data_IF_327940585411
#
_entry.id   IF_327940585411
#
_cell.length_a   1.000
_cell.length_b   1.000
_cell.length_c   1.000
_cell.angle_alpha   90.00
_cell.angle_beta   90.00
_cell.angle_gamma   90.00
#
_symmetry.space_group_name_H-M   'P 1'
#
loop_
_entity.id
_entity.type
_entity.pdbx_description
1 polymer ?
#
# COMPACT_ATOMS: atom_id res chain seq x y z
N UNK A 1 -20.17 48.87 -42.22
CA UNK A 1 -18.75 49.17 -42.45
C UNK A 1 -17.77 48.15 -42.50
N UNK A 2 -17.04 47.85 -43.13
CA UNK A 2 -16.60 46.80 -43.42
C UNK A 2 -15.15 46.63 -42.80
N UNK A 3 -14.40 45.94 -42.15
CA UNK A 3 -13.47 45.49 -42.46
C UNK A 3 -12.30 44.22 -42.14
N UNK A 4 -12.04 43.41 -42.64
CA UNK A 4 -11.50 42.01 -42.68
C UNK A 4 -9.77 42.81 -42.98
N UNK A 5 -8.87 41.85 -42.52
CA UNK A 5 -7.58 41.75 -43.13
C UNK A 5 -6.53 42.57 -42.45
N UNK A 6 -5.14 42.61 -42.12
CA UNK A 6 -4.01 41.68 -42.30
C UNK A 6 -3.17 40.65 -41.48
N UNK A 7 -2.83 40.26 -41.69
CA UNK A 7 -1.56 39.79 -40.54
C UNK A 7 -0.08 39.64 -40.85
N UNK A 8 0.68 40.01 -39.98
CA UNK A 8 2.29 39.68 -39.93
C UNK A 8 2.51 40.51 -38.62
N UNK A 9 3.70 39.55 -38.07
CA UNK A 9 4.53 38.75 -38.43
C UNK A 9 5.09 38.67 -37.04
N UNK A 10 5.98 37.04 -36.79
CA UNK A 10 7.16 37.13 -36.42
C UNK A 10 7.33 37.63 -35.18
N UNK A 11 7.47 36.84 -33.81
CA UNK A 11 8.57 36.37 -32.98
C UNK A 11 8.83 35.10 -32.22
N UNK A 12 9.98 34.87 -31.98
CA UNK A 12 10.52 33.38 -31.80
C UNK A 12 9.70 32.91 -30.77
N UNK A 13 9.94 31.48 -30.99
CA UNK A 13 9.65 30.53 -29.75
C UNK A 13 11.00 30.44 -28.93
N UNK A 14 10.73 31.50 -28.56
CA UNK A 14 11.86 30.81 -27.26
C UNK A 14 11.66 29.87 -26.91
N UNK A 15 12.78 29.28 -27.10
CA UNK A 15 12.97 27.71 -26.41
C UNK A 15 13.31 28.15 -24.75
N UNK A 16 11.75 27.22 -24.47
CA UNK A 16 11.61 27.22 -22.79
C UNK A 16 12.66 26.25 -22.13
N UNK A 17 13.80 27.33 -21.28
CA UNK A 17 14.67 26.86 -20.55
C UNK A 17 14.02 25.38 -19.96
N UNK A 18 14.62 24.37 -20.28
CA UNK A 18 14.80 23.31 -19.45
C UNK A 18 15.21 23.36 -18.14
N UNK A 19 14.78 24.03 -17.34
CA UNK A 19 14.90 24.32 -15.56
C UNK A 19 15.55 22.86 -15.67
N UNK A 20 17.14 22.54 -15.19
CA UNK A 20 17.18 21.52 -14.72
C UNK A 20 16.99 21.37 -13.06
N UNK A 21 16.20 20.38 -13.27
CA UNK A 21 15.82 19.68 -12.16
C UNK A 21 16.92 19.54 -10.88
N UNK A 22 17.85 19.57 -11.08
CA UNK A 22 19.22 18.94 -9.99
C UNK A 22 19.38 20.26 -8.81
N UNK A 23 18.22 20.48 -8.55
CA UNK A 23 18.06 21.35 -6.93
C UNK A 23 16.71 21.57 -6.25
N UNK A 24 15.67 20.99 -7.18
CA UNK A 24 14.53 21.13 -5.83
C UNK A 24 14.78 20.37 -4.65
N UNK A 25 15.64 20.53 -3.75
CA UNK A 25 15.86 20.06 -2.43
C UNK A 25 14.47 19.87 -2.24
N UNK A 26 13.72 18.59 -2.47
CA UNK A 26 12.50 17.46 -1.98
C UNK A 26 13.39 17.44 -1.07
N UNK A 27 12.32 17.95 0.12
CA UNK A 27 12.26 17.53 1.80
C UNK A 27 12.17 15.79 1.19
N UNK A 28 12.70 14.54 2.13
CA UNK A 28 12.07 13.24 2.10
C UNK A 28 11.08 13.19 2.88
N UNK A 29 10.02 13.24 2.80
CA UNK A 29 8.93 12.74 3.66
C UNK A 29 9.34 11.01 4.17
N UNK A 30 8.89 10.69 5.22
CA UNK A 30 8.79 9.86 5.76
C UNK A 30 7.81 8.30 4.95
N UNK A 31 7.14 9.12 4.02
CA UNK A 31 6.51 7.99 3.13
C UNK A 31 6.77 8.29 1.72
N UNK A 32 7.96 8.74 1.55
CA UNK A 32 8.62 8.43 0.14
C UNK A 32 9.50 7.16 0.19
N UNK A 33 8.88 6.22 0.05
CA UNK A 33 9.90 5.12 0.34
C UNK A 33 10.31 5.22 -1.42
N UNK A 34 11.84 5.46 -1.42
CA UNK A 34 12.35 5.34 -2.95
C UNK A 34 13.09 3.26 -3.00
N UNK A 35 12.39 3.62 -4.49
CA UNK A 35 12.03 1.41 -4.44
C UNK A 35 12.59 1.73 -5.64
N UNK A 36 13.79 0.93 -5.94
CA UNK A 36 14.30 0.29 -7.54
C UNK A 36 13.50 -1.14 -7.64
N UNK A 37 12.65 -0.87 -9.26
CA UNK A 37 12.72 -2.61 -9.34
C UNK A 37 13.49 -3.70 -9.79
N UNK A 38 13.60 -4.76 -9.28
CA UNK A 38 14.07 -5.86 -9.20
C UNK A 38 14.29 -6.00 -10.35
N UNK A 39 15.38 -7.11 -10.30
CA UNK A 39 15.60 -7.04 -12.27
C UNK A 39 15.12 -8.57 -12.30
N UNK A 40 14.07 -8.94 -13.91
CA UNK A 40 12.85 -9.34 -14.25
C UNK A 40 13.18 -10.16 -15.59
N UNK A 41 11.89 -11.06 -16.01
CA UNK A 41 12.29 -11.84 -16.94
C UNK A 41 11.23 -12.32 -17.29
N UNK A 42 10.07 -12.55 -18.46
CA UNK A 42 9.70 -13.39 -18.31
C UNK A 42 9.98 -14.87 -18.90
N UNK A 43 9.77 -16.00 -18.24
CA UNK A 43 10.00 -17.42 -18.47
C UNK A 43 9.59 -18.24 -19.69
N UNK A 44 10.39 -18.95 -20.28
CA UNK A 44 10.02 -19.05 -21.49
C UNK A 44 9.89 -17.86 -22.75
N UNK A 45 9.95 -17.54 -22.36
CA UNK A 45 9.92 -15.67 -23.58
C UNK A 45 10.92 -15.48 -24.05
N UNK A 46 11.04 -15.39 -25.32
CA UNK A 46 12.64 -14.83 -26.16
C UNK A 46 12.76 -13.60 -25.67
N UNK A 47 14.31 -13.23 -24.98
CA UNK A 47 14.49 -12.10 -24.79
C UNK A 47 14.43 -10.97 -25.67
N UNK A 48 13.82 -9.80 -25.97
CA UNK A 48 13.80 -8.82 -27.29
C UNK A 48 15.83 -8.08 -27.18
N UNK A 49 15.93 -8.59 -28.30
CA UNK A 49 17.12 -7.75 -29.22
C UNK A 49 17.35 -6.32 -28.91
N UNK A 50 15.95 -5.66 -29.13
CA UNK A 50 15.70 -4.13 -29.35
C UNK A 50 14.84 -3.90 -27.96
N UNK A 51 14.57 -2.25 -28.02
CA UNK A 51 14.15 -1.92 -26.99
C UNK A 51 12.40 -2.19 -27.76
N UNK A 52 11.06 -2.12 -27.32
CA UNK A 52 9.97 -1.98 -28.48
C UNK A 52 9.40 -1.08 -28.33
N UNK A 53 8.80 -1.45 -29.69
CA UNK A 53 7.92 0.14 -30.34
C UNK A 53 7.21 0.71 -29.72
N UNK A 54 6.49 1.95 -30.27
CA UNK A 54 4.85 1.73 -29.50
C UNK A 54 3.87 1.67 -30.05
N UNK A 55 4.24 0.92 -31.24
CA UNK A 55 2.96 0.24 -31.68
C UNK A 55 3.10 -1.63 -30.98
N UNK A 56 4.21 -2.19 -30.60
CA UNK A 56 4.00 -3.10 -30.13
C UNK A 56 3.49 -3.67 -28.71
N UNK A 57 3.94 -1.81 -27.99
CA UNK A 57 3.57 -1.81 -26.77
C UNK A 57 2.06 -1.77 -26.44
N UNK A 58 1.20 -0.58 -27.34
CA UNK A 58 -0.13 -0.56 -27.73
C UNK A 58 -0.36 -1.99 -27.97
N UNK A 59 -0.16 -2.93 -29.30
CA UNK A 59 -0.57 -4.41 -29.59
C UNK A 59 -0.43 -5.08 -27.72
N UNK A 60 0.69 -5.19 -26.81
CA UNK A 60 0.55 -5.58 -25.95
C UNK A 60 -0.75 -5.13 -24.44
N UNK A 61 -0.70 -4.09 -24.61
CA UNK A 61 -1.44 -3.21 -24.07
C UNK A 61 -3.56 -3.61 -24.37
N UNK A 62 -3.62 -3.62 -25.52
CA UNK A 62 -4.72 -4.17 -26.05
C UNK A 62 -5.23 -6.29 -25.60
N UNK A 63 -3.86 -6.71 -25.81
CA UNK A 63 -3.85 -8.01 -25.07
C UNK A 63 -4.76 -8.02 -23.54
N UNK A 64 -3.49 -7.26 -22.62
CA UNK A 64 -3.82 -6.80 -21.35
C UNK A 64 -5.28 -6.30 -21.33
N UNK A 65 -6.19 -5.60 -22.04
CA UNK A 65 -7.27 -5.40 -21.75
C UNK A 65 -8.21 -6.32 -22.27
N UNK A 66 -8.10 -6.97 -23.24
CA UNK A 66 -8.99 -8.04 -23.46
C UNK A 66 -8.84 -9.41 -22.38
N UNK A 67 -7.51 -9.19 -21.79
CA UNK A 67 -7.64 -10.72 -20.59
C UNK A 67 -8.24 -9.85 -19.49
N UNK A 68 -8.04 -8.46 -19.00
CA UNK A 68 -9.37 -8.00 -17.89
C UNK A 68 -10.62 -8.10 -17.97
N UNK A 69 -11.06 -7.76 -19.78
CA UNK A 69 -12.66 -7.98 -20.27
C UNK A 69 -12.91 -8.70 -19.01
N UNK A 70 -12.19 -10.36 -19.86
CA UNK A 70 -12.62 -11.22 -19.69
C UNK A 70 -12.62 -12.12 -18.19
N UNK A 71 -11.59 -11.44 -17.73
CA UNK A 71 -11.70 -11.74 -15.84
C UNK A 71 -12.86 -10.98 -15.05
N UNK A 72 -13.23 -10.03 -15.62
CA UNK A 72 -14.68 -9.51 -15.02
C UNK A 72 -15.86 -9.98 -15.34
N UNK A 73 -15.59 -10.65 -16.85
CA UNK A 73 -17.42 -11.13 -17.52
C UNK A 73 -17.11 -12.44 -16.95
N UNK A 74 -16.12 -12.92 -16.35
CA UNK A 74 -16.05 -14.88 -16.19
C UNK A 74 -15.90 -14.53 -14.16
N UNK A 75 -15.61 -13.20 -13.74
CA UNK A 75 -15.83 -13.29 -12.53
C UNK A 75 -14.41 -13.93 -11.69
N UNK A 76 -13.24 -13.59 -12.15
CA UNK A 76 -11.91 -14.12 -12.28
C UNK A 76 -11.61 -13.21 -11.12
N UNK A 77 -10.87 -13.45 -9.73
CA UNK A 77 -9.96 -12.00 -8.72
C UNK A 77 -9.17 -11.78 -9.67
N UNK A 78 -8.02 -10.23 -9.71
CA UNK A 78 -7.21 -9.85 -9.92
C UNK A 78 -5.78 -10.38 -9.00
N UNK A 79 -6.38 -10.45 -7.78
CA UNK A 79 -5.61 -11.30 -6.60
C UNK A 79 -6.18 -12.50 -6.41
N UNK A 80 -5.30 -12.91 -5.48
CA UNK A 80 -5.65 -14.43 -4.91
C UNK A 80 -4.87 -14.44 -3.72
N UNK A 81 -5.65 -15.11 -2.57
CA UNK A 81 -4.79 -15.32 -1.35
C UNK A 81 -3.76 -16.24 -1.79
N UNK A 82 -3.64 -17.28 -2.48
CA UNK A 82 -2.89 -18.19 -2.82
C UNK A 82 -1.37 -17.38 -3.43
N UNK A 83 -2.21 -16.52 -4.50
CA UNK A 83 -0.75 -15.93 -5.58
C UNK A 83 -0.32 -14.76 -4.34
N UNK A 84 -0.59 -14.40 -3.01
CA UNK A 84 0.04 -13.31 -2.45
C UNK A 84 0.82 -13.69 -1.25
N UNK A 85 0.21 -15.36 -0.59
CA UNK A 85 0.84 -16.11 -0.20
C UNK A 85 2.25 -16.56 -0.47
N UNK A 86 2.03 -17.27 -1.52
CA UNK A 86 3.03 -17.92 -3.08
C UNK A 86 4.31 -16.87 -2.65
N UNK A 87 4.27 -15.60 -3.36
CA UNK A 87 5.00 -14.58 -3.59
C UNK A 87 5.36 -14.35 -2.12
N UNK A 88 4.43 -13.92 -0.96
CA UNK A 88 5.61 -14.13 0.31
C UNK A 88 6.11 -14.77 0.47
N UNK A 89 5.92 -16.01 0.74
CA UNK A 89 6.78 -17.38 1.08
C UNK A 89 7.75 -17.54 0.88
N UNK A 90 7.85 -16.83 -0.84
CA UNK A 90 9.54 -17.39 -1.51
C UNK A 90 10.14 -16.42 -1.34
N UNK A 91 9.42 -14.92 -0.96
CA UNK A 91 10.39 -13.86 -0.21
C UNK A 91 11.02 -14.26 0.99
N UNK A 92 10.33 -14.43 1.72
CA UNK A 92 10.98 -15.26 3.14
C UNK A 92 11.78 -16.17 2.75
N UNK A 93 11.87 -16.80 2.10
CA UNK A 93 12.66 -17.89 1.85
C UNK A 93 13.74 -17.25 1.34
N UNK A 94 14.08 -16.20 0.33
CA UNK A 94 15.37 -15.54 0.36
C UNK A 94 15.96 -14.76 0.82
N UNK A 95 14.79 -14.11 1.96
CA UNK A 95 15.44 -13.37 2.95
C UNK A 95 16.33 -14.26 3.96
N UNK A 96 15.76 -15.49 4.74
CA UNK A 96 16.41 -16.31 5.20
C UNK A 96 17.60 -17.01 4.90
N UNK A 97 17.67 -16.81 3.64
CA UNK A 97 19.18 -17.19 2.94
C UNK A 97 19.77 -15.74 2.69
N UNK A 98 19.55 -14.90 2.99
CA UNK A 98 20.66 -13.88 2.83
C UNK A 98 20.11 -12.37 1.51
N UNK A 99 19.14 -12.51 1.56
CA UNK A 99 18.13 -11.73 0.88
C UNK A 99 18.42 -12.06 -0.49
N UNK A 100 18.79 -12.91 -1.16
CA UNK A 100 19.18 -13.28 -2.85
C UNK A 100 18.28 -14.62 -2.84
N UNK A 101 17.93 -14.39 -4.41
CA UNK A 101 16.93 -15.54 -4.52
C UNK A 101 16.32 -15.14 -5.97
N UNK A 102 15.34 -16.06 -6.40
CA UNK A 102 14.67 -15.62 -7.61
C UNK A 102 13.24 -15.88 -6.69
N UNK A 103 12.02 -14.76 -7.73
CA UNK A 103 11.01 -15.11 -6.75
C UNK A 103 10.15 -14.80 -8.30
N UNK A 104 9.18 -16.43 -8.10
CA UNK A 104 8.38 -16.13 -9.34
C UNK A 104 7.03 -15.63 -9.12
N UNK A 105 6.18 -14.96 -10.14
CA UNK A 105 5.48 -14.67 -9.95
C UNK A 105 3.92 -15.28 -11.51
N UNK A 106 3.27 -15.34 -11.57
CA UNK A 106 2.81 -15.70 -12.22
C UNK A 106 1.77 -14.60 -13.33
N UNK A 107 1.81 -14.19 -14.48
CA UNK A 107 1.15 -13.62 -14.82
C UNK A 107 -0.58 -13.78 -15.30
N UNK A 108 -1.15 -12.58 -15.65
CA UNK A 108 -2.67 -12.86 -15.53
C UNK A 108 -3.14 -13.96 -17.42
N UNK A 109 -1.90 -13.53 -18.08
CA UNK A 109 -1.41 -14.59 -19.01
C UNK A 109 -1.05 -16.04 -18.87
N UNK A 110 -0.96 -16.07 -17.54
CA UNK A 110 -0.08 -17.71 -17.21
C UNK A 110 1.49 -17.80 -17.18
N UNK A 111 1.83 -16.79 -17.95
CA UNK A 111 3.27 -17.17 -17.78
C UNK A 111 3.87 -16.49 -16.75
N UNK A 112 4.72 -17.48 -16.03
CA UNK A 112 6.05 -16.94 -14.84
C UNK A 112 6.40 -15.69 -15.54
N UNK A 113 6.57 -14.46 -14.23
CA UNK A 113 7.95 -13.73 -14.74
C UNK A 113 8.97 -13.64 -13.20
N UNK A 114 9.99 -13.89 -13.43
CA UNK A 114 11.38 -13.88 -12.33
C UNK A 114 11.72 -12.79 -11.94
N UNK A 115 11.47 -12.07 -10.63
CA UNK A 115 12.06 -11.30 -10.41
C UNK A 115 13.07 -11.87 -9.38
N UNK A 116 14.71 -11.33 -9.64
CA UNK A 116 15.78 -11.40 -8.86
C UNK A 116 15.87 -10.53 -7.53
N UNK A 117 16.08 -11.12 -6.44
CA UNK A 117 16.13 -10.41 -4.90
C UNK A 117 17.54 -10.34 -4.85
N UNK A 118 18.08 -8.79 -4.44
CA UNK A 118 19.48 -9.18 -4.28
C UNK A 118 19.89 -7.58 -3.01
N UNK A 119 19.41 -7.96 -2.19
CA UNK A 119 19.54 -7.03 -0.84
C UNK A 119 20.84 -6.92 -0.61
N UNK A 120 21.46 -5.58 -0.12
CA UNK A 120 22.70 -5.21 0.17
C UNK A 120 23.15 -4.63 -1.17
N UNK A 121 22.03 -4.86 -2.05
CA UNK A 121 22.92 -4.17 -3.82
C UNK A 121 22.91 -2.76 -3.76
N UNK A 122 24.58 -2.16 -4.00
CA UNK A 122 24.68 -1.18 -4.42
C UNK A 122 24.18 -0.34 -5.81
N UNK A 123 23.94 1.19 -5.66
CA UNK A 123 23.78 1.70 -6.84
C UNK A 123 24.37 2.56 -7.07
N UNK A 124 25.32 2.61 -8.09
CA UNK A 124 26.71 3.71 -8.08
C UNK A 124 25.61 4.92 -8.42
N UNK A 125 24.57 4.80 -9.39
CA UNK A 125 24.18 5.72 -10.07
C UNK A 125 23.44 6.82 -9.34
N UNK A 126 23.12 6.79 -7.78
CA UNK A 126 22.37 7.34 -6.67
C UNK A 126 22.87 7.02 -5.18
N UNK A 127 23.97 6.41 -5.26
CA UNK A 127 24.56 6.32 -3.81
C UNK A 127 23.34 5.84 -2.94
N UNK A 128 22.67 4.45 -3.26
CA UNK A 128 21.64 3.72 -2.75
C UNK A 128 22.21 2.25 -2.20
N UNK A 129 21.19 1.67 -1.29
CA UNK A 129 22.08 0.01 -1.38
C UNK A 129 20.13 -0.33 -1.35
N UNK A 130 20.32 -1.29 -1.67
CA UNK A 130 18.74 -1.99 -1.05
C UNK A 130 18.66 -2.81 0.06
N UNK A 131 17.62 -2.55 0.93
CA UNK A 131 17.32 -3.18 2.25
C UNK A 131 16.46 -3.65 2.32
N UNK A 132 15.34 -3.79 2.03
CA UNK A 132 14.04 -4.96 1.92
C UNK A 132 13.46 -4.92 0.56
N UNK A 133 12.80 -6.03 0.50
CA UNK A 133 12.38 -6.48 -0.71
C UNK A 133 10.19 -5.62 -0.45
N UNK A 134 9.79 -5.10 -1.40
CA UNK A 134 8.17 -4.99 -1.61
C UNK A 134 8.33 -5.31 -2.90
N UNK A 135 6.33 -5.73 -2.56
CA UNK A 135 5.48 -6.32 -3.04
C UNK A 135 4.62 -5.03 -3.58
N UNK A 136 4.30 -4.42 -5.06
CA UNK A 136 3.36 -3.93 -5.45
C UNK A 136 2.51 -5.06 -5.97
N UNK A 137 1.11 -4.19 -5.88
CA UNK A 137 -0.09 -4.72 -6.38
C UNK A 137 -0.48 -3.36 -7.13
N UNK A 138 -0.69 -3.94 -8.68
CA UNK A 138 -1.05 -2.88 -9.81
C UNK A 138 -2.33 -3.22 -9.80
N UNK A 139 -3.20 -2.43 -9.68
CA UNK A 139 -4.49 -2.44 -9.78
C UNK A 139 -5.04 -2.73 -11.38
N UNK A 140 -6.04 -2.95 -11.62
CA UNK A 140 -6.81 -3.36 -12.94
C UNK A 140 -6.57 -2.09 -13.87
N UNK A 141 -6.96 -0.64 -13.47
CA UNK A 141 -6.55 0.29 -13.98
C UNK A 141 -5.62 0.85 -14.55
N UNK A 142 -4.61 0.45 -13.73
CA UNK A 142 -3.39 1.19 -14.08
C UNK A 142 -2.50 -0.08 -15.15
N UNK A 143 -3.24 -1.65 -15.01
CA UNK A 143 -2.83 -2.32 -15.88
C UNK A 143 -3.51 -1.96 -17.48
N UNK A 144 -4.75 -1.28 -17.30
CA UNK A 144 -5.18 -0.71 -18.76
C UNK A 144 -4.98 0.42 -19.31
N UNK A 145 -4.25 1.39 -18.63
CA UNK A 145 -4.15 3.00 -18.70
C UNK A 145 -3.04 2.99 -19.84
N UNK A 146 -3.93 3.92 -20.55
CA UNK A 146 -2.99 4.22 -22.16
C UNK A 146 -1.70 5.36 -21.39
N UNK A 147 -2.16 6.24 -20.06
CA UNK A 147 -1.46 7.37 -20.20
C UNK A 147 -0.20 7.03 -19.79
N UNK A 148 0.38 5.60 -19.58
CA UNK A 148 1.73 4.88 -19.85
C UNK A 148 2.30 4.34 -20.69
N UNK A 149 1.73 3.80 -21.62
CA UNK A 149 2.12 2.97 -22.98
C UNK A 149 3.42 3.42 -23.14
N UNK A 150 3.79 4.22 -23.32
CA UNK A 150 5.39 4.81 -23.25
C UNK A 150 6.40 4.15 -22.96
N UNK A 151 5.85 3.97 -21.39
CA UNK A 151 7.31 3.71 -20.33
C UNK A 151 6.45 2.18 -20.17
N UNK A 152 5.53 1.45 -20.47
CA UNK A 152 4.94 0.06 -20.47
C UNK A 152 6.58 -0.77 -20.39
N UNK A 153 7.02 -1.42 -19.49
CA UNK A 153 7.91 -2.58 -19.57
C UNK A 153 6.69 -3.90 -20.15
N UNK A 154 7.08 -4.56 -21.36
CA UNK A 154 6.71 -5.81 -21.89
C UNK A 154 6.46 -6.67 -20.48
N UNK A 155 7.72 -7.09 -20.04
CA UNK A 155 7.98 -8.25 -18.81
C UNK A 155 6.83 -8.07 -17.97
N UNK A 156 6.69 -6.65 -17.49
CA UNK A 156 5.80 -6.80 -16.62
C UNK A 156 3.92 -6.14 -17.15
N UNK A 157 3.55 -5.98 -18.26
CA UNK A 157 2.37 -5.80 -18.93
C UNK A 157 1.17 -6.41 -18.38
N UNK A 158 1.28 -7.96 -17.78
CA UNK A 158 0.42 -9.06 -17.28
C UNK A 158 0.55 -9.21 -15.67
N UNK A 159 1.64 -8.26 -15.22
CA UNK A 159 1.79 -8.65 -13.38
C UNK A 159 1.20 -7.63 -12.66
N UNK A 160 0.39 -8.13 -11.94
CA UNK A 160 -0.67 -7.72 -10.72
C UNK A 160 0.25 -7.62 -9.78
N UNK A 161 0.95 -8.66 -9.41
CA UNK A 161 2.32 -8.87 -8.31
C UNK A 161 3.61 -7.94 -8.77
N UNK A 162 4.26 -6.93 -8.18
CA UNK A 162 5.37 -6.67 -8.68
C UNK A 162 6.33 -6.45 -7.69
N UNK A 163 8.03 -7.35 -7.83
CA UNK A 163 9.04 -7.10 -7.01
C UNK A 163 9.51 -6.01 -7.08
N UNK A 164 9.80 -5.33 -5.95
CA UNK A 164 10.97 -4.25 -5.31
C UNK A 164 11.67 -4.24 -4.53
N UNK A 165 12.85 -3.34 -4.90
CA UNK A 165 13.83 -3.06 -3.34
C UNK A 165 13.40 -1.95 -2.67
N UNK A 166 13.37 -1.60 -1.72
CA UNK A 166 13.30 -0.34 -1.05
C UNK A 166 14.47 -0.11 -1.01
N UNK A 167 15.13 0.96 -1.14
CA UNK A 167 16.65 1.49 -1.14
C UNK A 167 16.85 2.34 0.26
N UNK A 168 18.37 2.52 0.70
CA UNK A 168 18.40 3.68 1.72
C UNK A 168 19.81 4.23 1.33
N UNK A 169 19.79 5.50 1.42
CA UNK A 169 20.78 6.45 1.15
C UNK A 169 22.06 5.65 2.10
N UNK A 170 23.26 5.52 1.16
CA UNK A 170 24.58 4.78 1.50
C UNK A 170 25.48 6.13 1.67
N UNK A 171 25.86 6.29 3.26
CA UNK A 171 26.78 7.25 3.36
C UNK A 171 28.24 6.75 3.08
N UNK A 172 28.92 7.39 2.16
CA UNK A 172 30.06 6.57 1.52
C UNK A 172 31.20 6.62 2.56
N UNK A 173 31.26 7.69 3.02
CA UNK A 173 32.58 7.77 3.83
C UNK A 173 32.41 6.77 5.02
N UNK A 174 31.32 6.58 5.73
CA UNK A 174 31.46 5.79 6.67
C UNK A 174 30.92 4.08 6.17
N UNK A 175 30.63 3.97 5.17
CA UNK A 175 29.72 2.53 4.58
C UNK A 175 28.71 2.01 5.22
N UNK A 176 28.09 2.84 5.99
CA UNK A 176 26.79 2.52 6.43
C UNK A 176 25.54 3.14 5.43
N UNK A 177 24.62 2.76 5.88
CA UNK A 177 23.40 2.55 5.39
C UNK A 177 22.59 3.88 6.55
N UNK A 178 22.91 5.08 5.78
CA UNK A 178 21.71 6.54 6.13
C UNK A 178 21.11 6.03 7.15
N UNK A 179 20.83 6.36 8.68
CA UNK A 179 19.71 6.65 9.43
C UNK A 179 18.86 7.98 8.74
N UNK A 180 17.43 7.72 8.59
CA UNK A 180 16.66 8.64 7.71
C UNK A 180 16.81 9.85 8.83
N UNK A 181 16.79 11.03 8.37
CA UNK A 181 17.31 12.45 8.69
C UNK A 181 16.14 12.77 9.56
N UNK A 182 15.19 11.88 9.78
CA UNK A 182 14.40 12.47 10.61
C UNK A 182 14.22 12.43 11.95
N UNK A 183 15.22 13.57 12.73
CA UNK A 183 15.02 13.07 13.94
C UNK A 183 13.56 12.91 14.91
N UNK A 184 13.10 11.62 15.03
CA UNK A 184 11.32 11.13 15.54
C UNK A 184 11.55 12.06 16.55
N UNK A 185 10.39 12.18 17.20
CA UNK A 185 10.25 12.84 18.24
C UNK A 185 10.91 12.05 19.60
N UNK A 186 11.25 12.34 20.85
CA UNK A 186 11.11 11.19 21.86
C UNK A 186 10.12 10.36 22.00
N UNK A 187 10.11 9.48 22.62
CA UNK A 187 9.52 8.51 22.75
C UNK A 187 8.16 8.88 24.14
N UNK A 188 9.23 9.73 25.17
CA UNK A 188 7.90 10.66 25.91
C UNK A 188 7.13 11.54 25.45
N UNK A 189 7.59 12.51 24.25
CA UNK A 189 7.33 13.22 23.76
C UNK A 189 5.86 12.60 22.70
N UNK A 190 5.98 11.71 22.57
CA UNK A 190 5.48 11.45 21.11
C UNK A 190 4.05 10.12 22.13
N UNK A 191 4.97 9.65 23.63
CA UNK A 191 3.70 9.03 24.11
C UNK A 191 2.55 10.23 24.66
N UNK A 192 2.83 11.29 25.41
CA UNK A 192 2.01 12.36 25.85
C UNK A 192 1.05 12.72 24.08
N UNK A 193 1.73 12.86 23.71
CA UNK A 193 0.70 13.48 22.08
C UNK A 193 -0.57 12.48 21.65
N UNK A 194 -0.07 11.26 21.63
CA UNK A 194 -1.21 10.32 21.77
C UNK A 194 -1.84 9.99 23.31
N UNK A 195 -1.63 10.09 24.39
CA UNK A 195 -2.69 10.06 25.29
C UNK A 195 -3.27 11.15 25.20
N UNK A 196 -3.14 12.50 24.91
CA UNK A 196 -4.02 13.69 24.38
C UNK A 196 -4.87 13.41 23.31
N UNK A 197 -4.23 12.77 22.75
CA UNK A 197 -5.20 12.63 21.17
C UNK A 197 -6.44 11.20 21.70
N UNK A 198 -6.09 10.49 21.97
CA UNK A 198 -6.79 9.63 22.66
C UNK A 198 -8.06 9.91 23.38
N UNK A 199 -7.40 10.62 24.58
CA UNK A 199 -8.28 11.20 25.06
C UNK A 199 -9.23 12.49 24.78
N UNK A 200 -8.74 12.97 23.51
CA UNK A 200 -9.59 13.75 22.71
C UNK A 200 -10.52 12.72 21.56
N UNK A 201 -9.76 11.87 21.20
CA UNK A 201 -10.78 11.19 20.61
C UNK A 201 -12.15 10.20 21.30
N UNK A 202 -11.90 9.94 22.62
CA UNK A 202 -13.19 9.25 23.49
C UNK A 202 -13.84 10.28 23.87
N UNK A 203 -13.72 11.38 24.29
CA UNK A 203 -14.45 12.44 24.53
C UNK A 203 -15.03 13.34 23.29
N UNK A 204 -14.72 12.78 22.23
CA UNK A 204 -15.61 13.38 20.87
C UNK A 204 -17.12 12.89 20.20
N UNK A 205 -17.43 13.94 20.38
CA UNK A 205 -19.42 13.36 19.66
C UNK A 205 -18.87 12.02 18.65
N UNK A 206 -17.87 12.15 17.69
CA UNK A 206 -18.03 11.23 16.63
C UNK A 206 -17.65 9.71 17.60
N UNK A 207 -16.78 9.40 18.63
CA UNK A 207 -16.63 8.48 19.27
C UNK A 207 -17.76 7.88 20.06
N UNK A 208 -18.98 8.83 20.29
CA UNK A 208 -19.96 8.67 20.88
C UNK A 208 -21.02 8.06 20.08
N UNK A 209 -20.99 8.65 18.67
CA UNK A 209 -22.02 8.68 17.86
C UNK A 209 -21.36 6.99 17.25
N UNK A 210 -20.38 6.88 17.56
CA UNK A 210 -19.80 4.91 16.81
C UNK A 210 -20.28 3.63 17.72
N UNK A 211 -20.19 4.90 19.01
CA UNK A 211 -20.33 3.46 20.64
C UNK A 211 -21.53 3.15 20.20
N UNK A 212 -22.80 4.18 19.50
CA UNK A 212 -24.01 4.13 19.43
C UNK A 212 -24.60 3.55 17.94
N UNK A 213 -23.62 2.96 17.00
CA UNK A 213 -23.78 2.36 15.86
C UNK A 213 -24.32 0.83 16.25
N UNK A 214 -25.55 0.90 16.41
CA UNK A 214 -25.97 -0.62 16.23
C UNK A 214 -25.68 -1.86 14.88
N UNK A 215 -25.22 -1.28 13.97
CA UNK A 215 -24.86 -1.77 12.68
C UNK A 215 -23.73 -2.75 13.12
N UNK A 216 -22.62 -2.25 13.77
CA UNK A 216 -21.43 -3.18 14.21
C UNK A 216 -22.04 -4.14 15.00
N UNK A 217 -22.74 -4.03 15.64
CA UNK A 217 -23.38 -4.80 17.30
C UNK A 217 -23.83 -5.99 16.47
N UNK A 218 -24.50 -6.15 15.84
CA UNK A 218 -25.53 -7.13 15.03
C UNK A 218 -24.60 -8.14 14.28
N UNK A 219 -23.26 -7.50 13.34
CA UNK A 219 -22.55 -8.58 13.05
C UNK A 219 -21.21 -9.21 13.90
N UNK A 220 -21.33 -8.82 15.09
CA UNK A 220 -20.37 -8.74 16.02
C UNK A 220 -19.61 -9.95 16.54
N UNK A 221 -20.75 -10.85 16.26
CA UNK A 221 -21.08 -12.47 16.24
C UNK A 221 -20.39 -13.15 15.66
N UNK A 222 -19.66 -12.39 14.54
CA UNK A 222 -19.36 -12.96 13.07
C UNK A 222 -17.73 -12.06 13.20
N UNK A 223 -17.56 -11.12 13.73
CA UNK A 223 -16.24 -10.20 13.29
C UNK A 223 -15.60 -11.08 14.64
N UNK A 224 -14.15 -11.84 14.21
CA UNK A 224 -13.04 -12.09 15.31
C UNK A 224 -12.22 -11.58 14.70
N UNK A 225 -11.75 -10.60 14.10
CA UNK A 225 -10.42 -10.05 13.69
C UNK A 225 -10.68 -8.48 13.28
N UNK A 226 -10.23 -7.42 13.19
CA UNK A 226 -9.80 -6.19 13.25
C UNK A 226 -8.44 -5.92 12.20
N UNK A 227 -8.58 -5.82 10.50
CA UNK A 227 -7.15 -5.71 9.81
C UNK A 227 -7.50 -4.13 9.53
N UNK A 228 -5.97 -3.03 9.74
CA UNK A 228 -6.61 -2.02 9.46
C UNK A 228 -4.87 -1.53 8.48
N UNK A 229 -5.37 -0.81 7.54
CA UNK A 229 -4.19 -0.82 6.60
C UNK A 229 -4.16 0.52 6.62
N UNK A 230 -2.79 1.23 6.23
CA UNK A 230 -2.34 2.90 5.96
C UNK A 230 -2.98 3.72 6.90
N UNK A 231 -2.76 3.51 8.26
CA UNK A 231 -3.21 4.52 9.67
C UNK A 231 -2.59 5.07 10.00
N UNK A 232 -0.90 5.66 9.59
CA UNK A 232 0.14 6.33 9.40
C UNK A 232 1.04 6.09 10.61
N UNK A 233 2.51 6.96 10.80
CA UNK A 233 2.91 6.67 11.86
C UNK A 233 2.35 7.90 12.76
N UNK A 234 2.97 7.64 14.39
CA UNK A 234 1.84 8.44 15.04
C UNK A 234 3.25 9.47 15.70
N UNK A 235 4.74 9.12 15.53
CA UNK A 235 5.89 9.65 15.18
C UNK A 235 6.50 10.96 14.78
N UNK A 236 5.87 10.36 13.10
CA UNK A 236 6.04 11.43 11.76
C UNK A 236 4.53 12.19 11.86
N UNK A 237 3.96 12.76 12.76
CA UNK A 237 2.99 13.71 12.65
C UNK A 237 3.44 14.84 11.93
N UNK A 238 3.63 14.74 10.83
CA UNK A 238 3.64 16.67 10.24
C UNK A 238 2.54 17.46 10.96
N UNK A 239 2.60 18.70 10.45
CA UNK A 239 1.60 19.92 10.44
C UNK A 239 0.53 19.61 10.14
N UNK A 240 0.10 18.93 9.29
CA UNK A 240 -1.02 18.66 8.39
C UNK A 240 -1.63 17.70 8.69
N UNK A 241 -0.95 16.48 9.43
CA UNK A 241 -1.24 15.01 10.55
C UNK A 241 -2.13 15.27 11.03
N UNK A 242 -1.87 16.35 12.07
CA UNK A 242 -1.52 16.42 13.65
C UNK A 242 -3.02 15.84 14.07
N UNK A 243 -2.89 14.20 14.86
CA UNK A 243 -3.92 14.00 15.57
C UNK A 243 -4.36 12.79 14.48
N UNK A 244 -4.35 12.67 13.10
CA UNK A 244 -5.13 11.98 12.33
C UNK A 244 -4.89 10.63 12.52
N UNK A 245 -2.94 10.46 12.71
CA UNK A 245 -3.22 9.31 13.03
C UNK A 245 -3.62 8.00 14.29
N UNK A 246 -3.21 9.38 15.36
CA UNK A 246 -3.98 9.11 16.68
C UNK A 246 -5.01 8.62 16.60
N UNK A 247 -6.19 9.40 15.72
CA UNK A 247 -7.63 9.15 15.92
C UNK A 247 -7.51 8.12 15.10
N UNK A 248 -7.18 7.45 14.36
CA UNK A 248 -7.19 5.77 12.90
C UNK A 248 -6.93 5.06 13.96
N UNK A 249 -6.11 5.36 15.23
CA UNK A 249 -5.67 4.33 16.55
C UNK A 249 -6.63 4.34 17.25
N UNK A 250 -7.17 4.86 17.32
CA UNK A 250 -7.84 5.68 18.51
C UNK A 250 -9.58 4.73 18.26
N UNK A 251 -9.77 4.64 16.88
CA UNK A 251 -10.88 4.38 16.37
C UNK A 251 -10.77 2.35 16.59
N UNK A 252 -9.87 2.12 16.07
CA UNK A 252 -9.58 0.60 16.21
C UNK A 252 -9.65 0.10 17.43
N UNK A 253 -8.71 1.16 18.43
CA UNK A 253 -8.94 0.68 19.57
C UNK A 253 -10.75 1.10 20.51
N UNK A 254 -11.68 1.96 20.09
CA UNK A 254 -12.47 1.69 20.05
C UNK A 254 -13.71 0.31 19.79
N UNK A 255 -13.32 0.44 17.92
CA UNK A 255 -14.35 -0.51 17.85
C UNK A 255 -14.11 -2.19 17.82
N UNK A 256 -12.86 -2.30 18.46
CA UNK A 256 -12.82 -3.64 19.35
C UNK A 256 -13.14 -4.16 20.23
N UNK A 257 -13.57 -2.37 21.54
CA UNK A 257 -14.19 -2.29 22.61
C UNK A 257 -15.58 -2.48 22.50
N UNK A 258 -16.46 -1.90 21.34
CA UNK A 258 -17.32 -2.26 21.18
C UNK A 258 -17.90 -3.72 20.65
N UNK A 259 -17.31 -4.10 19.77
CA UNK A 259 -17.45 -5.77 19.35
C UNK A 259 -16.77 -6.84 20.71
N UNK A 260 -16.23 -6.65 21.14
CA UNK A 260 -16.30 -7.28 22.52
C UNK A 260 -17.04 -6.94 23.22
N UNK A 261 -17.67 -6.17 23.57
CA UNK A 261 -19.24 -5.39 24.94
C UNK A 261 -19.80 -6.13 24.03
N UNK A 262 -20.37 -6.20 22.66
CA UNK A 262 -21.43 -6.78 22.28
C UNK A 262 -21.29 -8.06 21.95
N UNK A 263 -20.05 -9.09 22.01
CA UNK A 263 -20.00 -10.64 22.32
C UNK A 263 -20.30 -11.04 23.46
N UNK A 264 -19.94 -10.09 24.20
CA UNK A 264 -20.06 -10.67 25.76
C UNK A 264 -21.77 -10.66 26.39
N UNK A 265 -22.41 -9.58 25.27
CA UNK A 265 -23.65 -9.43 26.16
C UNK A 265 -24.38 -10.11 24.86
N UNK A 266 -23.84 -11.42 24.05
CA UNK A 266 -24.83 -11.83 22.96
C UNK A 266 -25.11 -13.26 24.00
N UNK A 267 -26.18 -13.15 24.10
CA UNK A 267 -26.85 -14.39 24.60
C UNK A 267 -27.03 -15.89 24.16
N UNK A 268 -26.74 -15.44 22.43
CA UNK A 268 -26.74 -17.20 21.64
C UNK A 268 -25.41 -17.77 21.45
N UNK A 269 -24.28 -17.15 22.03
CA UNK A 269 -23.00 -17.25 21.89
C UNK A 269 -22.55 -17.98 23.24
N UNK A 270 -21.52 -19.17 22.64
CA UNK A 270 -21.38 -19.83 24.15
C UNK A 270 -20.45 -19.13 25.00
N UNK A 271 -20.22 -19.46 25.79
CA UNK A 271 -19.15 -18.80 26.89
C UNK A 271 -17.61 -18.72 26.42
N UNK A 272 -17.89 -19.99 25.90
CA UNK A 272 -15.79 -20.05 24.85
C UNK A 272 -15.96 -18.58 23.89
N UNK A 273 -17.17 -18.44 23.00
CA UNK A 273 -17.08 -17.56 22.36
C UNK A 273 -17.82 -16.35 22.50
N UNK A 274 -17.96 -16.01 23.71
CA UNK A 274 -18.16 -14.37 24.57
C UNK A 274 -16.62 -14.10 24.94
N UNK A 275 -15.76 -15.23 25.50
CA UNK A 275 -14.18 -14.93 26.26
C UNK A 275 -13.46 -15.07 24.66
N UNK A 276 -13.64 -15.19 23.87
CA UNK A 276 -12.65 -14.93 22.65
C UNK A 276 -12.60 -13.72 22.19
N UNK A 277 -11.57 -13.17 22.40
CA UNK A 277 -10.39 -11.86 21.67
C UNK A 277 -10.84 -11.25 20.73
N UNK A 278 -11.05 -10.40 20.02
CA UNK A 278 -11.45 -9.35 19.21
C UNK A 278 -9.61 -9.56 18.80
N UNK A 279 -8.94 -10.12 17.50
CA UNK A 279 -7.61 -9.58 17.44
C UNK A 279 -7.48 -8.59 16.59
N UNK A 280 -6.65 -7.44 16.41
CA UNK A 280 -6.22 -6.61 16.20
C UNK A 280 -5.16 -6.27 15.35
N UNK A 281 -4.94 -6.14 14.14
CA UNK A 281 -3.99 -5.82 12.94
C UNK A 281 -3.84 -5.03 12.42
N UNK A 282 -2.22 -4.39 12.92
CA UNK A 282 -2.26 -2.59 11.71
C UNK A 282 -1.08 -3.30 10.87
N UNK A 283 -1.14 -2.57 9.43
CA UNK A 283 -0.01 -2.55 8.56
C UNK A 283 0.33 -1.29 8.20
N UNK A 284 1.23 -0.88 8.05
CA UNK A 284 1.82 0.62 7.44
C UNK A 284 3.45 0.44 7.25
N UNK A 285 3.57 0.91 6.42
CA UNK A 285 5.35 1.10 6.16
C UNK A 285 5.55 2.21 6.83
N UNK A 286 4.78 2.83 7.04
CA UNK A 286 5.68 4.42 7.96
C UNK A 286 6.22 4.02 9.44
N UNK A 287 5.44 2.87 10.14
CA UNK A 287 5.58 2.46 11.81
C UNK A 287 7.33 2.27 11.45
N UNK A 288 7.39 3.00 12.81
CA UNK A 288 8.74 2.99 13.46
C UNK A 288 8.92 2.21 14.50
N UNK A 289 9.86 1.76 15.29
CA UNK A 289 9.92 1.04 16.31
C UNK A 289 9.57 2.09 17.60
N UNK A 290 9.42 3.46 17.41
CA UNK A 290 8.40 3.95 18.69
C UNK A 290 7.07 4.03 18.03
N UNK A 291 6.96 3.42 17.37
CA UNK A 291 5.43 3.59 16.99
C UNK A 291 5.00 2.35 17.46
N UNK A 292 5.87 0.85 17.61
CA UNK A 292 5.64 -0.13 18.00
C UNK A 292 5.62 -0.44 18.71
N UNK A 293 6.60 0.22 19.73
CA UNK A 293 6.44 0.43 21.00
C UNK A 293 5.32 0.71 21.51
N UNK A 294 5.03 2.38 21.42
CA UNK A 294 3.76 2.57 22.03
C UNK A 294 2.33 2.04 21.55
N UNK A 295 2.08 1.86 20.31
CA UNK A 295 0.59 1.51 19.39
C UNK A 295 0.27 -0.09 20.28
N UNK A 296 1.89 -0.82 20.26
CA UNK A 296 1.46 -2.29 20.75
C UNK A 296 1.66 -2.52 22.02
N UNK A 297 2.86 -2.16 22.49
CA UNK A 297 3.13 -2.65 24.05
C UNK A 297 3.00 -1.89 25.14
N UNK A 298 2.40 -0.17 25.14
CA UNK A 298 1.97 0.41 25.69
C UNK A 298 0.63 0.70 26.12
N UNK A 299 -0.26 0.27 24.61
CA UNK A 299 -1.23 0.48 24.93
C UNK A 299 -2.12 -0.75 24.54
N UNK A 300 -1.62 -1.53 23.84
CA UNK A 300 -2.39 -3.04 23.44
C UNK A 300 -3.28 -2.97 22.52
N UNK A 301 -3.11 -1.45 21.54
CA UNK A 301 -4.35 -1.15 20.41
C UNK A 301 -4.48 -2.56 19.22
N UNK A 302 -2.82 -3.17 18.77
CA UNK A 302 -2.82 -3.94 17.96
C UNK A 302 -1.77 -4.45 17.47
N UNK A 303 -1.76 -5.73 17.01
CA UNK A 303 -0.66 -6.07 16.60
C UNK A 303 -0.05 -5.49 15.41
N UNK A 304 1.15 -5.14 15.30
CA UNK A 304 1.77 -4.58 13.83
C UNK A 304 2.26 -5.65 13.36
N UNK A 305 2.21 -5.91 11.79
CA UNK A 305 2.77 -6.66 11.15
C UNK A 305 3.21 -6.46 9.48
N UNK A 306 3.88 -7.27 9.04
CA UNK A 306 4.35 -6.26 7.75
C UNK A 306 3.35 -6.72 6.59
N UNK A 307 3.73 -5.59 5.60
CA UNK A 307 3.63 -6.48 4.26
C UNK A 307 3.88 -7.75 3.45
N UNK A 308 3.24 -8.56 2.73
CA UNK A 308 1.95 -9.07 3.14
C UNK A 308 1.17 -9.35 3.54
N UNK A 309 1.12 -9.34 5.04
CA UNK A 309 0.57 -10.54 6.29
C UNK A 309 -0.62 -9.75 6.69
N UNK A 310 -0.74 -8.40 6.03
CA UNK A 310 -2.33 -7.82 6.44
C UNK A 310 -3.32 -8.45 5.89
N UNK A 311 -2.80 -8.85 4.26
CA UNK A 311 -4.06 -9.30 3.23
C UNK A 311 -4.14 -11.01 3.72
N UNK A 312 -2.66 -11.46 4.44
CA UNK A 312 -3.40 -12.74 4.56
C UNK A 312 -4.01 -13.05 5.91
N UNK A 313 -4.35 -11.85 6.91
CA UNK A 313 -5.13 -12.11 7.85
C UNK A 313 -6.27 -11.86 7.85
N UNK A 314 -6.93 -11.45 6.42
CA UNK A 314 -8.10 -10.88 6.31
C UNK A 314 -9.07 -12.05 5.73
N UNK A 315 -9.78 -12.11 6.01
CA UNK A 315 -10.84 -13.21 5.88
C UNK A 315 -12.75 -12.53 6.07
N UNK A 316 -13.59 -13.71 5.94
CA UNK A 316 -14.99 -13.51 6.46
C UNK A 316 -15.45 -12.65 7.80
N UNK A 317 -14.77 -13.36 8.53
CA UNK A 317 -14.66 -12.84 9.97
C UNK A 317 -14.01 -11.49 10.00
N UNK A 318 -13.23 -10.77 9.36
CA UNK A 318 -12.44 -9.25 9.33
C UNK A 318 -13.10 -8.17 9.28
N UNK A 319 -13.41 -7.29 10.01
CA UNK A 319 -13.63 -5.75 9.86
C UNK A 319 -12.32 -5.49 9.52
N UNK A 320 -12.47 -4.84 8.68
CA UNK A 320 -11.41 -4.14 7.58
C UNK A 320 -11.39 -2.26 7.76
N UNK A 321 -10.28 -1.75 8.13
CA UNK A 321 -10.28 -0.48 7.55
C UNK A 321 -9.05 -0.15 6.73
N UNK A 322 -8.91 1.03 5.97
CA UNK A 322 -8.30 1.24 5.01
C UNK A 322 -8.61 2.92 4.80
N UNK A 323 -7.50 3.49 5.28
CA UNK A 323 -7.94 5.37 5.26
C UNK A 323 -6.87 5.52 3.60
N UNK A 324 -5.53 5.73 3.98
CA UNK A 324 -5.36 6.52 2.62
C UNK A 324 -3.78 5.70 2.63
N UNK A 325 -4.02 4.25 1.72
CA UNK A 325 -3.93 3.51 0.93
C UNK A 325 -3.06 3.72 0.09
N UNK A 326 -1.43 3.54 -0.32
CA UNK A 326 -0.93 4.32 -1.61
C UNK A 326 -0.76 2.52 -2.79
N UNK A 327 -1.84 1.36 -1.94
CA UNK A 327 -2.22 0.17 -2.34
C UNK A 327 -3.54 0.45 -2.95
N UNK A 328 -4.11 -0.61 -3.73
CA UNK A 328 -5.74 -0.78 -3.97
C UNK A 328 -6.17 -1.77 -3.07
N UNK A 329 -6.42 -1.39 -1.51
CA UNK A 329 -6.88 -2.24 -0.41
C UNK A 329 -8.11 -2.70 -0.92
N UNK A 330 -8.87 -2.02 -1.33
CA UNK A 330 -10.20 -2.13 -1.80
C UNK A 330 -10.75 -3.64 -2.89
N UNK A 331 -9.62 -3.30 -3.57
CA UNK A 331 -9.91 -4.33 -4.77
C UNK A 331 -8.77 -5.97 -4.62
N UNK A 332 -7.97 -5.70 -3.35
CA UNK A 332 -7.22 -7.01 -3.35
C UNK A 332 -8.36 -7.33 -2.44
N UNK A 333 -8.63 -7.05 -1.21
CA UNK A 333 -9.70 -7.77 -0.44
C UNK A 333 -10.81 -7.94 -0.78
N UNK A 334 -11.36 -7.47 -1.81
CA UNK A 334 -12.93 -8.39 -2.10
C UNK A 334 -12.30 -9.67 -2.96
N UNK A 335 -11.03 -8.76 -3.94
CA UNK A 335 -10.66 -10.39 -4.46
C UNK A 335 -10.37 -11.43 -3.82
N UNK A 336 -9.89 -11.69 -2.18
CA UNK A 336 -9.32 -12.61 -1.32
C UNK A 336 -10.43 -13.04 -0.36
N UNK A 337 -11.40 -12.38 -0.36
CA UNK A 337 -12.49 -12.45 1.03
C UNK A 337 -13.30 -11.47 0.93
N UNK A 338 -14.62 -11.66 1.31
CA UNK A 338 -15.77 -11.35 1.62
C UNK A 338 -16.28 -10.83 3.29
N UNK A 339 -15.26 -9.35 3.74
CA UNK A 339 -15.06 -9.21 5.09
C UNK A 339 -16.56 -8.87 5.26
N UNK A 340 -16.52 -9.01 6.44
CA UNK A 340 -17.89 -8.68 7.11
C UNK A 340 -18.49 -7.01 7.05
N UNK A 341 -16.82 -6.19 7.25
CA UNK A 341 -17.40 -5.02 7.08
C UNK A 341 -16.36 -4.63 6.20
N UNK A 342 -16.51 -3.00 5.82
CA UNK A 342 -15.14 -2.67 5.28
C UNK A 342 -15.60 -1.13 5.98
N UNK A 343 -14.38 0.00 6.50
CA UNK A 343 -14.54 1.36 6.73
C UNK A 343 -13.33 1.87 5.88
N UNK A 344 -13.56 3.02 5.10
CA UNK A 344 -12.88 3.73 4.22
C UNK A 344 -12.88 5.01 4.22
N UNK A 345 -11.66 5.74 3.80
CA UNK A 345 -12.20 7.03 3.59
C UNK A 345 -12.26 7.75 2.16
N UNK A 346 -13.17 9.10 2.29
CA UNK A 346 -14.29 9.07 1.38
C UNK A 346 -13.50 9.15 -0.09
N UNK A 347 -13.71 8.80 -1.32
CA UNK A 347 -13.24 8.39 -2.71
C UNK A 347 -13.42 9.82 -3.28
N UNK A 348 -12.85 10.34 -3.53
CA UNK A 348 -12.90 11.99 -4.55
C UNK A 348 -13.06 11.61 -6.34
N UNK A 349 -13.96 12.64 -6.44
CA UNK A 349 -14.72 11.90 -7.83
C UNK A 349 -13.79 12.11 -8.80
N UNK A 350 -12.58 12.20 -8.63
CA UNK A 350 -11.47 12.08 -9.70
C UNK A 350 -10.82 11.06 -10.56
N UNK A 351 -11.30 9.96 -9.85
CA UNK A 351 -11.82 8.75 -9.94
C UNK A 351 -12.22 8.14 -11.13
N UNK A 352 -13.34 8.86 -11.97
CA UNK A 352 -14.33 8.47 -12.61
C UNK A 352 -13.97 8.88 -14.05
N UNK A 353 -12.38 8.85 -14.10
CA UNK A 353 -12.47 9.14 -15.54
C UNK A 353 -11.52 7.42 -16.26
N UNK A 354 -11.66 6.98 -15.30
CA UNK A 354 -11.93 5.09 -16.21
C UNK A 354 -12.81 4.76 -16.61
N UNK A 355 -14.01 4.93 -17.37
CA UNK A 355 -15.09 4.27 -17.72
C UNK A 355 -14.64 2.67 -18.30
N UNK A 356 -15.08 1.61 -17.64
CA UNK A 356 -14.09 0.62 -17.97
C UNK A 356 -14.66 -0.09 -19.22
#
# INVERSE_FOLDING_TARGET
>A
MSTTIEVKGDDVIEEEEIQDVSSVEMEDHPSDMIIVLAERKRVGVPQRSSAPTIEERLAILQQVKSRIKTMIAEDIPLFTMEGIRDVHEQVQKCMAQGGKGDILVKGLDGIMVRFQLHIGQTYDWADYISVNPVIEYVPMQHLISEKWVKHRDPELAFCNLVIYHRVKLLEKERRVVAEARHAGKPKEEVGRDVDNCLHEWVSSEQCKQLQNLDILRKDASQIKKIVAFACGSITHCDDRSKGRSCYQHGLIKTLREILTRARQEDVSLSREQRDEQIQCFIQDPAYTDIDREILQDDYGIATIIENPEGFLEVDDSTLVLSFSPNVPVRQIVVDIAKPAAMIWDRIWDEDKDVEV
#
